data_IF_490117404211
#
_entry.id   IF_490117404211
#
_cell.length_a   1.000
_cell.length_b   1.000
_cell.length_c   1.000
_cell.angle_alpha   90.00
_cell.angle_beta   90.00
_cell.angle_gamma   90.00
#
_symmetry.space_group_name_H-M   'P 1'
#
loop_
_entity.id
_entity.type
_entity.pdbx_description
1 polymer ?
#
# COMPACT_ATOMS: atom_id res chain seq x y z
N UNK A 1 -22.77 11.04 -13.24
CA UNK A 1 -21.99 12.25 -12.64
C UNK A 1 -20.98 12.69 -12.06
N UNK A 2 -20.09 13.31 -12.61
CA UNK A 2 -18.99 14.37 -11.85
C UNK A 2 -17.90 14.49 -11.21
N UNK A 3 -17.34 14.49 -12.64
CA UNK A 3 -15.75 14.18 -12.72
C UNK A 3 -15.27 15.72 -12.82
N UNK A 4 -15.00 16.34 -11.03
CA UNK A 4 -14.50 17.62 -11.20
C UNK A 4 -12.89 17.65 -10.39
N UNK A 5 -12.44 16.83 -10.31
CA UNK A 5 -11.20 16.83 -10.01
C UNK A 5 -9.49 16.61 -10.65
N UNK A 6 -9.56 17.23 -11.39
CA UNK A 6 -8.31 17.58 -12.28
C UNK A 6 -7.70 18.16 -11.65
N UNK A 7 -6.58 18.03 -10.34
CA UNK A 7 -5.91 18.87 -9.98
C UNK A 7 -4.90 19.60 -10.51
N UNK A 8 -4.21 20.75 -10.55
CA UNK A 8 -3.76 21.65 -11.22
C UNK A 8 -1.99 21.59 -10.70
N UNK A 9 -1.42 21.21 -10.83
CA UNK A 9 0.38 21.41 -10.60
C UNK A 9 0.78 22.77 -11.34
N UNK A 10 1.43 23.46 -10.50
CA UNK A 10 2.50 24.36 -10.66
C UNK A 10 3.42 24.35 -10.11
N UNK A 11 4.25 24.94 -10.72
CA UNK A 11 5.95 24.78 -10.57
C UNK A 11 6.49 26.14 -11.25
N UNK A 12 7.73 26.38 -10.73
CA UNK A 12 8.70 27.20 -11.83
C UNK A 12 8.43 27.05 -13.09
N UNK A 13 8.45 26.08 -13.87
CA UNK A 13 8.58 25.33 -15.46
C UNK A 13 7.59 25.65 -15.67
N UNK A 14 6.32 25.94 -15.35
CA UNK A 14 4.75 26.38 -15.81
C UNK A 14 3.92 25.41 -15.25
N UNK A 15 2.76 25.38 -16.07
CA UNK A 15 1.57 24.69 -15.41
C UNK A 15 1.22 23.66 -16.28
N UNK A 16 0.86 22.45 -15.11
CA UNK A 16 0.04 21.12 -16.30
C UNK A 16 -1.45 21.23 -15.88
N UNK A 17 -1.96 21.23 -16.53
CA UNK A 17 -3.67 20.59 -16.59
C UNK A 17 -3.78 19.23 -16.75
N UNK A 18 -3.07 18.56 -16.84
CA UNK A 18 -3.87 16.99 -16.69
C UNK A 18 -2.94 16.43 -15.66
N UNK A 19 -3.05 16.94 -14.44
CA UNK A 19 -3.15 15.32 -13.50
C UNK A 19 -4.69 14.15 -14.04
N UNK A 20 -4.01 13.33 -14.69
CA UNK A 20 -4.54 12.40 -15.50
C UNK A 20 -6.45 11.99 -14.84
N UNK A 21 -6.97 12.09 -15.83
CA UNK A 21 -8.46 11.22 -15.44
C UNK A 21 -8.30 9.92 -14.67
N UNK A 22 -9.28 10.36 -13.02
CA UNK A 22 -8.77 9.30 -12.33
C UNK A 22 -9.88 8.16 -12.54
N UNK A 23 -9.51 7.02 -12.98
CA UNK A 23 -10.54 5.74 -13.48
C UNK A 23 -10.74 5.25 -12.14
N UNK A 24 -10.65 6.08 -10.75
CA UNK A 24 -11.14 5.71 -9.80
C UNK A 24 -10.84 4.18 -9.64
N UNK A 25 -11.08 3.07 -8.62
CA UNK A 25 -11.06 1.08 -8.24
C UNK A 25 -11.31 0.45 -9.03
N UNK A 26 -11.52 0.71 -10.33
CA UNK A 26 -11.67 0.16 -11.76
C UNK A 26 -10.61 -0.75 -11.85
N UNK A 27 -9.44 0.01 -12.20
CA UNK A 27 -7.98 -0.80 -12.25
C UNK A 27 -7.61 -1.98 -11.32
N UNK A 28 -7.70 -1.33 -10.02
CA UNK A 28 -7.88 -2.10 -8.74
C UNK A 28 -8.75 -3.42 -8.62
N UNK A 29 -9.53 -3.38 -8.95
CA UNK A 29 -10.94 -4.47 -8.92
C UNK A 29 -10.73 -5.23 -10.03
N UNK A 30 -10.20 -5.07 -10.94
CA UNK A 30 -10.03 -5.85 -12.42
C UNK A 30 -8.59 -6.49 -11.55
N UNK A 31 -7.35 -5.80 -11.45
CA UNK A 31 -6.43 -6.79 -11.18
C UNK A 31 -6.82 -7.86 -9.84
N UNK A 32 -7.60 -7.51 -8.82
CA UNK A 32 -8.20 -8.33 -7.65
C UNK A 32 -8.92 -9.82 -8.60
N UNK A 33 -9.76 -9.39 -9.09
CA UNK A 33 -10.56 -10.58 -10.03
C UNK A 33 -9.59 -11.42 -10.54
N UNK A 34 -8.81 -10.73 -11.22
CA UNK A 34 -7.63 -11.65 -12.41
C UNK A 34 -7.21 -12.56 -11.05
N UNK A 35 -6.24 -11.98 -9.80
CA UNK A 35 -5.78 -12.81 -9.32
C UNK A 35 -6.49 -14.00 -8.45
N UNK A 36 -7.62 -13.90 -8.05
CA UNK A 36 -8.93 -15.06 -7.71
C UNK A 36 -8.92 -15.93 -9.26
N UNK A 37 -9.05 -15.82 -10.25
CA UNK A 37 -9.44 -16.28 -11.59
C UNK A 37 -7.92 -17.35 -11.56
N UNK A 38 -6.97 -16.41 -11.58
CA UNK A 38 -5.47 -17.13 -12.11
C UNK A 38 -4.26 -17.57 -11.19
N UNK A 39 -4.58 -17.52 -9.50
CA UNK A 39 -3.64 -17.50 -8.75
C UNK A 39 -2.68 -16.33 -8.79
N UNK A 40 -2.58 -16.07 -10.21
CA UNK A 40 -0.51 -14.72 -10.38
C UNK A 40 -1.11 -13.86 -9.42
N UNK A 41 -0.27 -13.51 -8.41
CA UNK A 41 -0.17 -12.04 -7.32
C UNK A 41 0.15 -11.28 -8.85
N UNK A 42 -0.26 -9.90 -8.53
CA UNK A 42 -0.11 -8.85 -9.94
C UNK A 42 1.44 -8.46 -9.28
N UNK A 43 1.68 -8.39 -8.03
CA UNK A 43 3.10 -8.12 -7.10
C UNK A 43 3.17 -9.09 -6.69
N UNK A 44 5.14 -9.00 -6.81
CA UNK A 44 5.82 -10.21 -5.89
C UNK A 44 5.24 -10.33 -4.36
N UNK A 45 5.08 -11.77 -3.82
CA UNK A 45 3.81 -11.92 -2.73
C UNK A 45 5.48 -11.29 -1.65
N UNK A 46 6.57 -11.13 -1.84
CA UNK A 46 8.06 -10.95 -1.35
C UNK A 46 7.42 -9.48 -0.77
N UNK A 47 7.32 -8.34 -1.62
CA UNK A 47 7.44 -7.06 -1.61
C UNK A 47 5.42 -6.69 -1.23
N UNK A 48 4.62 -7.79 -0.91
CA UNK A 48 3.34 -7.60 0.01
C UNK A 48 4.20 -7.81 1.20
N UNK A 49 4.70 -8.98 1.66
CA UNK A 49 4.96 -9.43 3.14
C UNK A 49 6.25 -8.08 3.94
N UNK A 50 6.94 -7.52 3.16
CA UNK A 50 7.73 -6.36 3.44
C UNK A 50 6.98 -4.81 3.42
N UNK A 51 5.35 -4.92 3.03
CA UNK A 51 4.50 -3.69 3.33
C UNK A 51 3.64 -4.02 4.32
N UNK A 52 3.41 -5.27 5.09
CA UNK A 52 2.93 -5.66 5.84
C UNK A 52 4.02 -5.85 7.29
N UNK A 53 5.17 -6.13 7.01
CA UNK A 53 6.40 -6.03 7.92
C UNK A 53 6.24 -4.48 8.54
N UNK A 54 6.19 -3.62 7.43
CA UNK A 54 6.77 -2.38 8.10
C UNK A 54 5.50 -1.47 8.74
N UNK A 55 4.03 -1.80 8.32
CA UNK A 55 3.23 -2.09 9.11
C UNK A 55 3.11 -2.19 10.17
N UNK A 56 3.27 -3.34 10.16
CA UNK A 56 3.34 -4.02 11.78
C UNK A 56 5.08 -2.93 12.76
N UNK A 57 6.11 -2.99 12.33
CA UNK A 57 7.34 -1.73 12.84
C UNK A 57 6.41 -0.59 13.13
N UNK A 58 5.52 0.29 12.40
CA UNK A 58 5.21 0.76 12.96
C UNK A 58 4.12 0.93 13.81
N UNK A 59 3.49 0.14 14.10
CA UNK A 59 2.39 -0.36 15.39
C UNK A 59 3.34 -0.69 16.52
N UNK A 60 4.03 -1.58 16.05
CA UNK A 60 5.84 -1.42 17.30
C UNK A 60 5.82 -0.08 17.85
N UNK A 61 6.64 0.42 17.19
CA UNK A 61 6.82 1.74 17.01
C UNK A 61 6.46 2.91 18.04
N UNK A 62 5.12 2.48 17.74
CA UNK A 62 3.86 3.35 18.42
C UNK A 62 3.87 3.04 19.89
N UNK A 63 3.68 2.14 20.00
CA UNK A 63 4.01 1.18 21.27
C UNK A 63 5.04 1.22 22.27
N UNK A 64 6.38 1.67 21.79
CA UNK A 64 7.40 1.99 22.56
C UNK A 64 7.69 3.55 22.26
N UNK A 65 6.68 4.52 22.00
CA UNK A 65 6.89 5.56 22.50
C UNK A 65 7.54 6.42 21.04
N UNK A 66 7.27 5.82 19.88
CA UNK A 66 7.63 6.31 18.60
C UNK A 66 9.06 5.94 18.79
N UNK A 67 9.97 4.71 19.19
CA UNK A 67 11.31 4.49 18.76
C UNK A 67 11.15 3.45 17.53
N UNK A 68 12.87 3.94 17.07
CA UNK A 68 12.70 3.26 16.18
C UNK A 68 13.40 1.47 15.94
N UNK A 69 12.09 0.97 15.33
CA UNK A 69 11.94 -0.68 15.27
C UNK A 69 12.30 -1.48 13.64
N UNK A 70 13.46 -2.02 13.98
CA UNK A 70 14.12 -3.04 12.84
C UNK A 70 13.02 -3.98 11.97
N UNK A 71 12.74 -4.01 11.16
CA UNK A 71 11.99 -4.66 9.94
C UNK A 71 12.69 -6.21 10.04
N UNK A 72 13.44 -6.54 10.67
CA UNK A 72 14.09 -7.68 10.84
C UNK A 72 13.58 -8.33 11.93
N UNK A 73 13.14 -7.18 12.40
CA UNK A 73 12.48 -7.68 14.13
C UNK A 73 11.51 -8.05 13.96
N UNK A 74 10.22 -7.65 13.39
CA UNK A 74 8.97 -7.80 13.10
C UNK A 74 9.09 -9.26 12.27
N UNK A 75 9.83 -9.35 11.30
CA UNK A 75 10.10 -10.35 10.56
C UNK A 75 10.62 -11.82 11.08
N UNK A 76 11.13 -11.79 12.44
CA UNK A 76 11.83 -12.74 13.17
C UNK A 76 10.49 -12.83 13.78
N UNK A 77 9.26 -12.52 14.34
CA UNK A 77 8.68 -13.13 15.21
C UNK A 77 7.51 -14.09 14.10
N UNK A 78 7.67 -15.50 14.78
CA UNK A 78 6.75 -15.58 14.00
C UNK A 78 5.23 -15.22 13.74
N UNK A 79 4.35 -15.86 13.06
CA UNK A 79 2.73 -15.10 13.01
C UNK A 79 2.15 -15.39 14.42
N UNK A 80 2.93 -14.91 15.34
CA UNK A 80 2.31 -16.45 16.32
C UNK A 80 0.95 -14.96 16.96
N UNK A 81 0.42 -13.80 16.28
CA UNK A 81 -0.30 -12.91 16.71
C UNK A 81 -1.37 -13.44 16.03
N UNK A 82 -1.29 -13.98 14.92
CA UNK A 82 -2.23 -14.81 13.98
C UNK A 82 -2.96 -15.65 14.40
N UNK A 83 -2.40 -16.74 15.30
CA UNK A 83 -2.95 -18.10 15.86
C UNK A 83 -3.78 -17.46 17.06
N UNK A 84 -3.85 -16.79 17.09
CA UNK A 84 -5.12 -16.75 19.00
C UNK A 84 -6.75 -16.34 18.31
N UNK A 85 -7.83 -17.57 17.97
CA UNK A 85 -9.06 -17.17 17.80
C UNK A 85 -9.39 -18.17 17.32
#
# INVERSE_FOLDING_TARGET
EGNRNAGKAVGEKGESTTLGRSEGYRPLVQAIVTFFQTGISPVPEQETIEIMAFMEADVLSKARGGQPVKIAEVMKQPGEKARKN
#
